data_IF_705346869061
#
_entry.id   IF_705346869061
#
_cell.length_a   1.000
_cell.length_b   1.000
_cell.length_c   1.000
_cell.angle_alpha   90.00
_cell.angle_beta   90.00
_cell.angle_gamma   90.00
#
_symmetry.space_group_name_H-M   'P 1'
#
loop_
_entity.id
_entity.type
_entity.pdbx_description
1 polymer ?
#
# COMPACT_ATOMS: atom_id res chain seq x y z
N UNK A 1 14.63 12.93 -19.99
CA UNK A 1 14.17 11.64 -19.19
C UNK A 1 13.55 10.44 -20.30
N UNK A 2 14.49 9.56 -20.16
CA UNK A 2 13.84 8.14 -20.95
C UNK A 2 14.00 7.13 -19.90
N UNK A 3 12.35 6.84 -19.85
CA UNK A 3 12.36 5.61 -18.80
C UNK A 3 13.07 4.28 -20.00
N UNK A 4 13.71 3.39 -19.35
CA UNK A 4 13.92 2.34 -20.36
C UNK A 4 12.72 1.27 -19.97
N UNK A 5 12.60 0.45 -21.10
CA UNK A 5 11.74 -0.73 -21.25
C UNK A 5 10.07 -0.05 -21.90
N UNK A 6 9.13 -1.48 -21.87
CA UNK A 6 7.38 -1.11 -22.06
C UNK A 6 7.04 -0.46 -21.21
N UNK A 7 7.08 -0.21 -19.77
CA UNK A 7 6.21 0.04 -18.94
C UNK A 7 5.28 0.86 -19.01
N UNK A 8 5.74 2.13 -20.04
CA UNK A 8 4.51 3.09 -20.51
C UNK A 8 4.12 2.67 -21.91
N UNK A 9 4.68 1.69 -22.42
CA UNK A 9 4.03 1.72 -23.96
C UNK A 9 2.44 0.85 -23.69
N UNK A 10 1.98 0.48 -22.64
CA UNK A 10 1.05 -0.71 -22.92
C UNK A 10 0.26 -0.25 -21.39
N UNK A 11 0.04 0.85 -20.64
CA UNK A 11 -0.68 1.22 -19.88
C UNK A 11 -1.63 2.58 -19.94
N UNK A 12 -2.83 2.32 -19.62
CA UNK A 12 -3.83 2.96 -19.87
C UNK A 12 -4.01 4.55 -19.22
N UNK A 13 -3.08 4.86 -18.13
CA UNK A 13 -2.75 6.01 -18.14
C UNK A 13 -1.26 7.08 -18.82
N UNK A 14 -1.93 8.06 -18.57
CA UNK A 14 -0.98 9.34 -19.13
C UNK A 14 0.18 9.95 -18.80
N UNK A 15 0.14 9.03 -17.69
CA UNK A 15 1.30 9.83 -16.41
C UNK A 15 1.27 9.83 -15.22
N UNK A 16 2.26 10.39 -14.28
CA UNK A 16 1.84 9.99 -12.91
C UNK A 16 2.24 11.63 -12.11
N UNK A 17 1.52 11.68 -11.06
CA UNK A 17 1.13 12.97 -10.24
C UNK A 17 1.95 12.04 -8.82
N UNK A 18 2.87 12.32 -8.21
CA UNK A 18 4.11 12.31 -7.29
C UNK A 18 3.30 12.57 -6.20
N UNK A 19 3.03 11.72 -5.23
CA UNK A 19 2.29 12.56 -3.65
C UNK A 19 3.38 12.14 -2.33
N UNK A 20 4.48 12.03 -2.92
CA UNK A 20 5.71 11.69 -1.87
C UNK A 20 5.85 13.39 -1.31
N UNK A 21 7.32 13.23 -0.65
CA UNK A 21 7.68 14.23 -0.26
C UNK A 21 8.75 15.30 -0.80
N UNK A 22 8.75 16.28 -0.90
CA UNK A 22 9.46 17.17 -1.49
C UNK A 22 11.28 16.82 -1.45
N UNK A 23 11.50 16.50 -0.80
CA UNK A 23 13.02 15.57 -0.49
C UNK A 23 13.45 14.72 -1.66
N UNK A 24 12.34 13.88 -1.99
CA UNK A 24 12.95 13.36 -3.16
C UNK A 24 12.51 13.69 -4.28
N UNK A 25 12.20 15.00 -4.85
CA UNK A 25 11.37 15.19 -5.92
C UNK A 25 13.19 15.80 -6.69
N UNK A 26 12.46 14.97 -7.85
CA UNK A 26 13.81 15.28 -9.00
C UNK A 26 13.85 17.24 -9.37
N UNK A 27 14.61 17.61 -9.26
CA UNK A 27 14.98 19.31 -9.72
C UNK A 27 14.40 19.87 -8.90
N UNK A 28 14.42 19.49 -7.34
CA UNK A 28 13.75 20.60 -6.52
C UNK A 28 12.49 21.20 -6.53
N UNK A 29 11.34 20.38 -7.06
CA UNK A 29 10.11 20.98 -8.00
C UNK A 29 9.40 20.70 -6.69
N UNK A 30 9.22 21.49 -6.17
CA UNK A 30 7.46 21.34 -5.04
C UNK A 30 6.54 20.48 -5.71
N UNK A 31 6.44 19.04 -4.60
CA UNK A 31 5.58 18.63 -4.36
C UNK A 31 3.77 18.75 -4.81
N UNK A 32 2.89 18.55 -5.57
CA UNK A 32 1.28 18.63 -5.31
C UNK A 32 1.13 19.19 -4.04
N UNK A 33 1.11 18.04 -3.28
CA UNK A 33 0.52 17.74 -1.83
C UNK A 33 1.05 18.94 -1.29
N UNK A 34 2.31 19.22 -0.93
CA UNK A 34 3.32 21.00 -0.43
C UNK A 34 2.55 21.79 -0.52
N UNK A 35 2.03 22.01 -2.35
CA UNK A 35 1.49 23.23 -2.47
C UNK A 35 0.34 23.50 -2.11
N UNK A 36 -0.58 22.10 -2.17
CA UNK A 36 -2.29 21.73 -1.75
C UNK A 36 -2.23 22.46 -0.28
N UNK A 37 -1.58 21.73 0.93
CA UNK A 37 -1.62 21.83 2.13
C UNK A 37 -0.64 23.54 2.44
N UNK A 38 0.00 24.34 1.69
CA UNK A 38 0.17 25.66 2.17
C UNK A 38 -0.99 26.77 2.03
N UNK A 39 -1.97 25.71 1.59
CA UNK A 39 -3.11 27.01 1.54
C UNK A 39 -3.92 26.18 2.65
N UNK A 40 -3.81 26.79 3.22
CA UNK A 40 -5.30 26.69 4.45
C UNK A 40 -6.51 26.92 4.60
N UNK A 41 -6.77 27.72 3.76
CA UNK A 41 -8.06 28.16 3.30
C UNK A 41 -9.01 27.14 2.74
N UNK A 42 -8.31 26.44 1.71
CA UNK A 42 -8.62 25.76 1.14
C UNK A 42 -8.35 24.61 1.26
N UNK A 43 -7.12 24.08 2.28
CA UNK A 43 -7.04 22.84 2.63
C UNK A 43 -7.12 23.05 4.02
N UNK A 44 -7.81 22.85 5.12
CA UNK A 44 -7.65 23.03 6.50
C UNK A 44 -7.43 22.17 7.41
N UNK A 45 -7.32 20.87 6.55
CA UNK A 45 -6.78 19.38 7.27
C UNK A 45 -5.85 19.40 6.52
N UNK A 46 -4.70 19.38 6.41
CA UNK A 46 -3.39 18.43 5.75
C UNK A 46 -3.19 16.94 5.65
N UNK A 47 -4.46 17.10 5.30
CA UNK A 47 -4.47 14.76 5.01
C UNK A 47 -4.78 14.68 3.15
N UNK A 48 -4.51 13.60 2.86
CA UNK A 48 -5.36 12.75 1.96
C UNK A 48 -5.75 11.29 2.21
N UNK A 49 -6.30 11.00 0.99
CA UNK A 49 -6.58 9.78 1.38
C UNK A 49 -6.96 8.83 0.23
N UNK A 50 -6.90 7.38 0.14
CA UNK A 50 -6.90 6.87 -1.03
C UNK A 50 -8.27 5.53 -0.22
N UNK A 51 -9.51 5.23 -1.36
CA UNK A 51 -10.50 4.32 -1.42
C UNK A 51 -10.21 3.63 -2.80
N UNK A 52 -9.46 2.03 -2.52
CA UNK A 52 -9.46 1.49 -3.72
C UNK A 52 -10.37 0.22 -3.92
N UNK A 53 -11.08 0.16 -4.48
CA UNK A 53 -12.20 -0.91 -5.04
C UNK A 53 -11.45 -2.15 -4.91
N UNK A 54 -11.67 -3.20 -4.73
CA UNK A 54 -10.91 -4.27 -4.90
C UNK A 54 -11.95 -5.15 -5.72
N UNK A 55 -12.65 -4.66 -6.13
CA UNK A 55 -13.67 -5.93 -7.12
C UNK A 55 -13.50 -5.52 -8.75
N UNK A 56 -12.49 -6.24 -9.13
CA UNK A 56 -12.04 -6.44 -10.76
C UNK A 56 -13.08 -6.40 -11.39
N UNK A 57 -14.50 -6.87 -11.35
CA UNK A 57 -15.78 -7.32 -12.37
C UNK A 57 -16.56 -6.54 -12.70
N UNK A 58 -17.25 -6.14 -11.14
CA UNK A 58 -18.62 -5.80 -11.11
C UNK A 58 -18.71 -4.23 -10.48
N UNK A 59 -17.40 -3.49 -10.94
CA UNK A 59 -17.06 -1.88 -10.21
C UNK A 59 -17.51 -1.14 -11.36
N UNK A 60 -18.06 -0.05 -11.56
CA UNK A 60 -18.00 0.97 -12.09
C UNK A 60 -17.30 2.11 -11.81
N UNK A 61 -16.89 2.49 -10.37
CA UNK A 61 -15.87 3.62 -9.53
C UNK A 61 -14.91 2.41 -8.99
N UNK A 62 -13.49 2.34 -9.49
CA UNK A 62 -12.41 1.98 -9.20
C UNK A 62 -11.52 2.13 -8.32
N UNK A 63 -12.49 3.71 -7.13
CA UNK A 63 -11.40 3.87 -5.86
C UNK A 63 -11.69 5.89 -6.21
N UNK A 64 -11.48 6.04 -5.02
CA UNK A 64 -11.68 7.08 -4.87
C UNK A 64 -10.51 8.29 -3.71
N UNK A 65 -10.12 9.52 -4.64
CA UNK A 65 -8.32 10.27 -3.62
C UNK A 65 -9.63 11.41 -3.70
N UNK A 66 -9.53 11.16 -2.15
CA UNK A 66 -10.05 12.18 -0.91
C UNK A 66 -8.91 13.61 -0.70
N UNK A 67 -8.82 14.82 -0.98
CA UNK A 67 -7.77 15.61 -0.97
C UNK A 67 -8.49 16.58 0.02
N UNK A 68 -7.41 16.82 1.35
CA UNK A 68 -8.12 17.48 2.73
C UNK A 68 -8.85 16.90 3.63
N UNK A 69 -8.97 15.52 3.31
CA UNK A 69 -10.01 15.09 4.31
C UNK A 69 -9.80 13.54 4.15
N UNK A 70 -10.56 13.18 4.83
CA UNK A 70 -10.78 11.04 4.65
C UNK A 70 -12.13 10.67 4.93
N UNK A 71 -12.48 10.24 3.37
CA UNK A 71 -13.96 10.09 3.64
C UNK A 71 -14.62 9.38 4.43
N UNK A 72 -15.36 9.25 5.70
CA UNK A 72 -15.70 8.38 6.64
C UNK A 72 -17.09 7.10 5.73
N UNK A 73 -17.40 7.16 5.06
CA UNK A 73 -18.25 5.94 4.41
C UNK A 73 -17.30 5.05 3.72
N UNK A 74 -16.05 4.82 3.43
CA UNK A 74 -14.85 4.03 2.78
C UNK A 74 -14.06 2.87 4.04
N UNK A 75 -14.25 3.92 5.20
CA UNK A 75 -13.63 3.37 6.42
C UNK A 75 -14.64 1.90 7.80
N UNK A 76 -14.39 1.40 8.05
CA UNK A 76 -15.18 1.29 9.73
C UNK A 76 -14.21 1.19 10.62
N UNK A 77 -14.44 1.74 11.76
CA UNK A 77 -13.47 1.29 13.26
C UNK A 77 -12.64 2.96 12.94
N UNK A 78 -11.90 2.67 14.14
CA UNK A 78 -10.62 3.76 14.26
C UNK A 78 -9.71 3.89 13.32
N UNK A 79 -8.49 4.50 13.03
CA UNK A 79 -7.83 4.81 12.13
C UNK A 79 -6.55 4.23 12.80
N UNK A 80 -5.75 3.34 12.51
CA UNK A 80 -4.41 3.05 13.34
C UNK A 80 -3.57 3.88 12.71
N UNK A 81 -3.28 5.24 13.54
CA UNK A 81 -2.06 5.68 13.13
C UNK A 81 -0.40 5.56 13.29
N UNK A 82 0.64 5.69 12.33
CA UNK A 82 1.75 5.45 12.92
C UNK A 82 2.66 6.28 11.97
N UNK A 83 4.27 7.25 13.21
CA UNK A 83 4.61 8.22 12.81
C UNK A 83 5.56 7.74 11.63
N UNK A 84 5.65 8.36 10.90
CA UNK A 84 6.62 8.62 9.91
C UNK A 84 8.10 8.72 10.31
N UNK A 85 9.19 7.40 9.32
CA UNK A 85 10.04 7.56 9.61
C UNK A 85 11.19 8.44 9.17
N UNK A 86 10.62 8.86 8.38
CA UNK A 86 11.42 10.01 6.98
C UNK A 86 10.73 10.75 6.37
N UNK A 87 10.47 11.98 5.70
CA UNK A 87 9.55 12.86 4.99
C UNK A 87 10.30 12.68 3.71
N UNK A 88 10.49 11.25 3.26
CA UNK A 88 10.61 10.85 1.79
C UNK A 88 9.89 9.96 1.14
N UNK A 89 9.58 8.76 1.19
CA UNK A 89 8.05 8.02 0.65
C UNK A 89 7.59 8.24 1.89
N UNK A 90 6.40 7.37 1.57
CA UNK A 90 5.30 7.25 3.05
C UNK A 90 5.62 5.96 3.62
N UNK A 91 7.01 6.81 4.48
CA UNK A 91 7.93 5.31 5.32
C UNK A 91 7.52 5.14 6.44
N UNK A 92 7.01 4.16 6.92
CA UNK A 92 6.68 4.07 8.01
C UNK A 92 7.30 2.50 8.86
N UNK A 93 7.20 2.89 10.32
CA UNK A 93 7.57 1.32 10.78
C UNK A 93 6.97 0.52 11.00
N UNK A 94 6.97 -0.89 10.13
CA UNK A 94 6.19 -2.02 10.55
C UNK A 94 7.13 -2.87 11.59
N UNK A 95 5.96 -2.73 12.44
CA UNK A 95 6.18 -3.76 13.86
C UNK A 95 6.50 -5.11 13.95
N UNK A 96 6.00 -5.40 12.71
CA UNK A 96 5.86 -6.95 12.29
C UNK A 96 5.11 -8.11 11.40
N UNK A 97 5.22 -8.93 11.21
CA UNK A 97 4.27 -10.06 10.06
C UNK A 97 4.27 -11.55 10.70
N UNK A 98 2.75 -11.72 10.97
CA UNK A 98 2.79 -13.29 11.41
C UNK A 98 1.80 -13.84 10.46
N UNK A 99 1.99 -15.45 10.51
CA UNK A 99 0.94 -16.07 9.78
C UNK A 99 0.65 -17.75 10.44
N UNK A 100 -0.69 -17.52 11.10
CA UNK A 100 -1.27 -18.29 11.44
C UNK A 100 -0.61 -18.66 13.09
N UNK A 101 0.02 -17.24 13.35
CA UNK A 101 0.58 -16.93 14.89
C UNK A 101 1.77 -17.43 15.46
N UNK A 102 2.74 -17.98 13.77
CA UNK A 102 4.24 -17.76 13.89
C UNK A 102 4.33 -16.46 12.95
N UNK A 103 5.63 -15.81 13.82
CA UNK A 103 6.53 -14.50 13.18
C UNK A 103 6.87 -14.67 12.26
N UNK A 104 6.90 -14.49 11.38
CA UNK A 104 7.67 -14.14 9.94
C UNK A 104 8.73 -13.13 10.15
N UNK A 105 8.10 -11.85 10.07
CA UNK A 105 8.88 -10.74 10.40
C UNK A 105 9.12 -10.23 12.22
N UNK A 106 10.27 -10.57 12.49
CA UNK A 106 10.33 -9.58 14.16
C UNK A 106 10.93 -8.46 13.79
N UNK A 107 9.74 -7.30 13.71
CA UNK A 107 10.13 -5.88 13.52
C UNK A 107 10.95 -5.47 15.04
N UNK A 108 10.87 -3.92 14.93
CA UNK A 108 10.53 -3.16 13.83
C UNK A 108 11.29 -3.29 12.60
N UNK A 109 10.68 -2.98 11.33
CA UNK A 109 11.69 -3.32 10.19
C UNK A 109 10.56 -1.90 9.33
N UNK A 110 11.47 -1.18 8.10
CA UNK A 110 10.77 -0.14 7.48
C UNK A 110 9.78 -0.98 6.11
N UNK A 111 9.23 0.19 6.37
CA UNK A 111 8.34 -0.05 5.32
C UNK A 111 7.74 1.23 4.42
N UNK A 112 7.34 1.07 3.13
CA UNK A 112 6.80 2.27 2.60
C UNK A 112 5.00 1.53 2.16
N UNK A 113 4.36 2.77 2.17
CA UNK A 113 2.92 2.75 1.51
C UNK A 113 3.11 3.46 0.66
N UNK A 114 2.40 2.22 -1.00
CA UNK A 114 3.02 2.97 -1.99
C UNK A 114 1.56 2.73 -2.64
N UNK A 115 0.89 4.05 -3.19
CA UNK A 115 -0.40 4.00 -4.14
C UNK A 115 0.18 3.27 -5.76
N UNK A 116 1.48 3.82 -6.20
CA UNK A 116 1.85 3.15 -7.18
C UNK A 116 1.96 1.72 -7.51
N UNK A 117 2.40 1.36 -6.45
CA UNK A 117 2.38 -0.45 -6.68
C UNK A 117 1.26 -1.44 -6.50
N UNK A 118 0.67 -1.99 -7.17
CA UNK A 118 -0.57 -2.98 -6.80
C UNK A 118 -0.04 -4.30 -6.17
N UNK A 119 1.35 -4.99 -6.18
CA UNK A 119 1.75 -5.95 -5.04
C UNK A 119 2.51 -5.47 -3.77
N UNK A 120 2.05 -6.00 -2.96
CA UNK A 120 2.89 -6.61 -1.46
C UNK A 120 4.23 -6.65 -2.28
N UNK A 121 5.44 -5.92 -1.61
CA UNK A 121 7.05 -6.34 -2.20
C UNK A 121 7.81 -6.25 -1.14
N UNK A 122 8.85 -7.10 -1.19
CA UNK A 122 9.92 -7.16 -0.18
C UNK A 122 10.88 -8.21 -0.34
N UNK A 123 11.98 -7.74 0.42
CA UNK A 123 13.11 -8.91 0.20
C UNK A 123 12.74 -10.31 0.10
N UNK A 124 13.51 -11.00 -1.40
CA UNK A 124 13.41 -12.19 -1.67
C UNK A 124 13.34 -13.09 -0.64
N UNK A 125 14.26 -13.33 0.09
CA UNK A 125 14.22 -14.51 1.01
C UNK A 125 12.68 -13.92 1.96
N UNK A 126 12.34 -13.24 2.23
CA UNK A 126 11.31 -12.97 3.13
C UNK A 126 9.87 -13.34 2.18
N UNK A 127 10.09 -12.76 0.82
CA UNK A 127 8.48 -12.99 0.12
C UNK A 127 8.65 -14.70 0.08
N UNK A 128 9.50 -15.20 -0.19
CA UNK A 128 9.96 -17.16 0.15
C UNK A 128 9.36 -17.55 1.17
N UNK A 129 9.79 -17.14 2.14
CA UNK A 129 9.00 -17.44 3.66
C UNK A 129 7.48 -17.33 3.47
N UNK A 130 7.44 -16.36 3.20
CA UNK A 130 5.50 -16.24 3.29
C UNK A 130 5.29 -16.65 2.14
N UNK A 131 5.25 -17.33 1.09
CA UNK A 131 5.27 -18.08 0.10
C UNK A 131 4.85 -19.18 0.28
N UNK A 132 6.40 -19.85 1.26
CA UNK A 132 6.10 -21.33 1.93
C UNK A 132 4.90 -21.21 3.12
N UNK A 133 4.41 -20.34 3.85
CA UNK A 133 3.92 -20.20 4.85
C UNK A 133 2.19 -20.59 4.32
N UNK A 134 2.24 -19.76 3.53
CA UNK A 134 0.62 -19.65 2.80
C UNK A 134 0.79 -20.92 1.60
N UNK A 135 1.57 -21.76 1.32
CA UNK A 135 1.39 -22.68 0.10
C UNK A 135 1.44 -22.15 -1.27
N UNK A 136 2.19 -21.65 -1.41
CA UNK A 136 2.07 -20.72 -2.86
C UNK A 136 3.56 -21.14 -3.73
N UNK A 137 3.58 -21.55 -4.48
CA UNK A 137 4.69 -22.29 -5.24
C UNK A 137 5.19 -21.16 -5.33
N UNK A 138 7.01 -21.14 -6.20
CA UNK A 138 7.85 -20.85 -6.01
C UNK A 138 7.70 -19.15 -7.20
N UNK A 139 6.94 -19.49 -8.02
CA UNK A 139 6.49 -18.40 -9.22
C UNK A 139 5.23 -17.24 -7.93
N UNK A 140 4.76 -17.67 -6.49
CA UNK A 140 3.58 -16.72 -6.01
C UNK A 140 2.32 -17.51 -6.19
N UNK A 141 2.09 -18.55 -7.28
CA UNK A 141 0.83 -19.45 -8.06
C UNK A 141 0.45 -20.00 -6.61
N UNK A 142 -0.62 -19.83 -6.62
CA UNK A 142 -1.44 -21.16 -5.46
C UNK A 142 -2.73 -21.87 -7.06
N UNK A 143 -3.16 -22.63 -6.31
CA UNK A 143 -4.08 -23.64 -6.52
C UNK A 143 -5.65 -22.61 -6.01
N UNK A 144 -6.77 -22.16 -7.00
CA UNK A 144 -8.02 -20.78 -6.81
C UNK A 144 -8.76 -22.14 -5.91
N UNK A 145 -8.75 -23.58 -5.79
CA UNK A 145 -9.14 -24.02 -5.10
C UNK A 145 -9.13 -24.42 -3.57
N UNK A 146 -8.02 -23.81 -3.25
CA UNK A 146 -7.40 -23.99 -1.82
C UNK A 146 -7.39 -22.57 -0.97
N UNK A 147 -7.89 -21.45 -2.18
CA UNK A 147 -8.07 -19.76 -1.37
C UNK A 147 -8.55 -20.22 0.07
N UNK A 148 -9.89 -20.85 -0.09
CA UNK A 148 -10.37 -21.05 1.39
C UNK A 148 -9.82 -21.20 2.59
N UNK A 149 -9.12 -22.34 2.35
CA UNK A 149 -8.07 -22.82 3.43
C UNK A 149 -6.86 -22.24 3.34
N UNK A 150 -6.44 -20.85 2.79
CA UNK A 150 -5.15 -20.40 3.28
C UNK A 150 -5.29 -19.33 4.07
N UNK A 151 -4.02 -19.78 5.15
CA UNK A 151 -3.75 -19.00 6.52
C UNK A 151 -4.11 -17.39 6.58
N UNK A 152 -4.49 -16.46 7.42
CA UNK A 152 -4.61 -15.22 7.60
C UNK A 152 -3.40 -14.74 7.39
N UNK A 153 -2.92 -13.21 6.88
CA UNK A 153 -1.40 -12.55 7.36
C UNK A 153 -1.82 -11.47 8.21
N UNK A 154 -1.15 -11.30 8.97
CA UNK A 154 -1.67 -10.11 10.52
C UNK A 154 -0.13 -9.33 9.94
N UNK A 155 -0.38 -7.78 9.92
CA UNK A 155 0.52 -6.89 9.85
C UNK A 155 0.48 -6.02 11.46
N UNK A 156 1.28 -5.75 11.88
CA UNK A 156 1.40 -4.79 12.94
C UNK A 156 2.01 -3.58 12.73
N UNK A 157 0.86 -2.48 12.39
CA UNK A 157 1.24 -0.99 12.19
C UNK A 157 0.24 0.01 13.07
N UNK A 158 0.96 1.11 14.08
CA UNK A 158 0.43 1.85 14.99
C UNK A 158 0.16 1.13 16.21
N UNK A 159 1.33 -0.10 16.53
CA UNK A 159 0.25 -1.06 17.66
C UNK A 159 -0.91 -1.82 17.60
N UNK A 160 -2.06 -1.73 16.00
CA UNK A 160 -2.86 -2.34 15.73
C UNK A 160 -2.41 -3.36 15.02
N UNK A 161 -3.50 -4.74 15.32
CA UNK A 161 -3.16 -5.84 14.16
C UNK A 161 -4.08 -5.77 12.65
N UNK A 162 -3.61 -5.70 11.88
CA UNK A 162 -4.09 -5.62 10.63
C UNK A 162 -4.29 -6.76 9.77
N UNK A 163 -5.66 -7.98 9.52
CA UNK A 163 -5.42 -9.06 9.53
C UNK A 163 -5.56 -9.08 7.67
N UNK A 164 -5.06 -9.53 6.86
CA UNK A 164 -5.70 -9.64 5.77
C UNK A 164 -6.11 -11.31 5.23
N UNK A 165 -7.19 -11.32 5.00
CA UNK A 165 -7.54 -13.24 4.59
C UNK A 165 -7.25 -13.43 3.22
N UNK A 166 -7.32 -14.54 2.83
CA UNK A 166 -6.85 -14.87 1.68
C UNK A 166 -7.09 -14.30 0.59
N UNK A 167 -9.18 -13.88 0.53
CA UNK A 167 -9.33 -13.26 -0.39
C UNK A 167 -8.47 -11.79 -0.75
N UNK A 168 -8.15 -11.35 0.07
CA UNK A 168 -7.38 -9.84 0.42
C UNK A 168 -6.47 -9.67 -0.38
N UNK A 169 -5.41 -11.50 -0.46
CA UNK A 169 -4.22 -11.29 -1.04
C UNK A 169 -3.59 -11.87 -1.81
N UNK A 170 -4.75 -12.75 -2.29
CA UNK A 170 -4.69 -13.53 -3.49
C UNK A 170 -5.67 -12.39 -4.56
N UNK A 171 -4.91 -12.68 -5.94
CA UNK A 171 -5.91 -12.18 -7.23
C UNK A 171 -5.90 -13.22 -8.34
N UNK A 172 -7.66 -13.35 -8.73
CA UNK A 172 -7.87 -14.31 -9.73
C UNK A 172 -7.85 -13.85 -11.20
#
# INVERSE_FOLDING_TARGET
MQEPGDTFLNTPFDGILGMAWDSIARGGISQPMSQIFSNQILCPTAVFSFYLNRDLYNNTVGGELTLCGIDPTHYQGPIAWEPLISETYWQIQLGGLSINGQQIINGPVTAIVDSGTSLIAGPPALVQNIQKAIGAGASGSIDCSTISNLPPITFVIGGAQLVMTAQSYVIK
#
